data_IF_383586392096
#
_entry.id   IF_383586392096
#
_cell.length_a   1.000
_cell.length_b   1.000
_cell.length_c   1.000
_cell.angle_alpha   90.00
_cell.angle_beta   90.00
_cell.angle_gamma   90.00
#
_symmetry.space_group_name_H-M   'P 1'
#
loop_
_entity.id
_entity.type
_entity.pdbx_description
1 polymer ?
#
# COMPACT_ATOMS: atom_id res chain seq x y z
N UNK A 1 -8.45 -43.79 50.57
CA UNK A 1 -8.61 -42.36 50.25
C UNK A 1 -7.32 -41.51 49.17
N UNK A 2 -8.17 -41.81 48.22
CA UNK A 2 -7.12 -40.42 47.31
C UNK A 2 -6.03 -41.22 46.23
N UNK A 3 -6.86 -41.66 44.83
CA UNK A 3 -5.78 -41.84 43.99
C UNK A 3 -6.03 -40.77 42.74
N UNK A 4 -4.67 -40.01 42.87
CA UNK A 4 -4.77 -38.30 41.70
C UNK A 4 -5.42 -38.87 40.76
N UNK A 5 -6.02 -38.24 40.04
CA UNK A 5 -6.56 -38.05 38.73
C UNK A 5 -5.34 -37.25 38.18
N UNK A 6 -4.21 -37.79 37.70
CA UNK A 6 -3.58 -36.49 36.70
C UNK A 6 -4.40 -37.24 35.20
N UNK A 7 -4.94 -35.99 34.65
CA UNK A 7 -5.78 -36.10 33.42
C UNK A 7 -4.40 -35.86 32.20
N UNK A 8 -4.09 -37.03 31.52
CA UNK A 8 -2.99 -36.51 30.54
C UNK A 8 -2.79 -35.35 29.58
N UNK A 9 -1.78 -34.33 29.50
CA UNK A 9 -1.92 -32.82 28.98
C UNK A 9 -1.80 -33.10 27.30
N UNK A 10 -2.76 -33.86 26.93
CA UNK A 10 -2.32 -34.39 25.12
C UNK A 10 -3.00 -33.09 24.49
N UNK A 11 -3.70 -32.23 24.68
CA UNK A 11 -4.04 -31.56 23.84
C UNK A 11 -3.12 -30.17 24.04
N UNK A 12 -2.33 -29.88 24.84
CA UNK A 12 -1.52 -28.66 24.72
C UNK A 12 -0.96 -28.11 24.01
N UNK A 13 0.13 -29.59 23.06
CA UNK A 13 0.62 -29.68 22.52
C UNK A 13 0.18 -28.51 20.51
N UNK A 14 -0.69 -28.96 20.74
CA UNK A 14 -1.70 -28.28 19.54
C UNK A 14 -2.05 -26.79 19.69
N UNK A 15 -2.50 -26.79 20.89
CA UNK A 15 -2.51 -25.36 20.93
C UNK A 15 -1.16 -24.26 21.06
N UNK A 16 -0.37 -25.22 21.29
CA UNK A 16 1.05 -23.95 21.25
C UNK A 16 1.51 -24.38 19.84
N UNK A 17 1.65 -25.17 19.35
CA UNK A 17 1.86 -24.56 17.83
C UNK A 17 1.33 -23.90 17.04
N UNK A 18 -0.10 -23.80 17.41
CA UNK A 18 -1.14 -23.25 16.76
C UNK A 18 -0.53 -21.42 17.39
N UNK A 19 -0.38 -21.25 18.20
CA UNK A 19 -0.46 -19.85 18.96
C UNK A 19 1.13 -19.30 18.18
N UNK A 20 2.41 -20.62 18.40
CA UNK A 20 3.54 -20.42 17.70
C UNK A 20 3.51 -19.94 16.41
N UNK A 21 2.53 -20.43 15.74
CA UNK A 21 2.61 -20.03 14.14
C UNK A 21 1.45 -18.73 14.23
N UNK A 22 0.56 -18.32 14.57
CA UNK A 22 -0.05 -16.83 15.15
C UNK A 22 0.83 -16.07 15.06
N UNK A 23 1.88 -16.12 16.29
CA UNK A 23 2.91 -15.37 16.64
C UNK A 23 3.73 -15.31 15.69
N UNK A 24 4.34 -16.14 14.74
CA UNK A 24 5.19 -16.01 14.00
C UNK A 24 4.28 -15.41 12.56
N UNK A 25 3.59 -15.55 12.48
CA UNK A 25 2.49 -14.29 11.17
C UNK A 25 2.16 -13.21 11.34
N UNK A 26 2.23 -13.00 13.07
CA UNK A 26 2.37 -11.27 13.18
C UNK A 26 3.60 -10.75 13.64
N UNK A 27 4.21 -11.70 12.93
CA UNK A 27 6.23 -10.82 13.31
C UNK A 27 6.42 -10.49 11.83
N UNK A 28 5.93 -11.46 10.78
CA UNK A 28 6.33 -10.64 9.72
C UNK A 28 5.79 -9.41 8.73
N UNK A 29 5.23 -8.84 9.35
CA UNK A 29 4.55 -7.58 8.65
C UNK A 29 5.76 -6.63 9.24
N UNK A 30 6.61 -6.83 9.97
CA UNK A 30 7.90 -5.62 10.28
C UNK A 30 8.85 -5.45 8.77
N UNK A 31 9.13 -6.68 8.18
CA UNK A 31 9.90 -6.81 7.31
C UNK A 31 9.55 -5.94 5.39
N UNK A 32 7.74 -5.74 5.77
CA UNK A 32 6.83 -4.68 4.69
C UNK A 32 7.89 -3.55 4.84
N UNK A 33 9.03 -3.31 4.41
CA UNK A 33 9.21 -2.04 4.03
C UNK A 33 8.41 -1.50 2.89
N UNK A 34 7.76 0.24 3.46
CA UNK A 34 7.42 1.20 2.14
C UNK A 34 8.37 1.15 0.91
N UNK A 35 7.91 0.41 -0.06
CA UNK A 35 9.28 0.88 -0.99
C UNK A 35 8.96 2.21 -2.08
N UNK A 36 9.60 3.06 -2.30
CA UNK A 36 9.27 4.26 -2.77
C UNK A 36 9.32 3.69 -4.28
N UNK A 37 8.24 3.82 -5.02
CA UNK A 37 8.52 4.11 -6.45
C UNK A 37 8.41 5.47 -7.38
N UNK A 38 9.44 5.81 -7.79
CA UNK A 38 9.37 7.25 -8.85
C UNK A 38 8.79 6.89 -9.90
N UNK A 39 7.79 7.41 -10.41
CA UNK A 39 7.17 7.20 -11.85
C UNK A 39 7.09 8.77 -12.66
N UNK A 40 7.55 8.15 -13.91
CA UNK A 40 7.69 8.99 -14.79
C UNK A 40 6.56 9.21 -15.92
N UNK A 41 6.66 10.33 -15.76
CA UNK A 41 5.18 10.51 -16.63
C UNK A 41 5.63 10.18 -18.34
N UNK A 42 4.45 9.40 -18.41
CA UNK A 42 4.25 8.50 -19.96
C UNK A 42 2.94 7.80 -20.48
N UNK A 43 2.45 7.34 -21.49
CA UNK A 43 1.47 6.43 -21.74
C UNK A 43 1.19 5.52 -20.44
N UNK A 44 -0.03 5.28 -20.17
CA UNK A 44 -0.24 4.70 -18.53
C UNK A 44 0.64 4.61 -17.56
N UNK A 45 1.55 5.15 -17.50
CA UNK A 45 2.63 5.12 -16.36
C UNK A 45 1.85 5.06 -15.33
N UNK A 46 1.05 5.80 -15.25
CA UNK A 46 0.49 5.74 -13.68
C UNK A 46 -0.50 4.54 -13.39
N UNK A 47 -0.98 4.04 -14.24
CA UNK A 47 -1.90 2.57 -14.22
C UNK A 47 -0.94 1.72 -14.03
N UNK A 48 0.22 1.47 -14.86
CA UNK A 48 1.27 0.13 -14.54
C UNK A 48 1.89 0.36 -13.60
N UNK A 49 2.39 1.82 -12.62
CA UNK A 49 3.06 1.58 -11.83
C UNK A 49 1.59 0.74 -10.66
N UNK A 50 0.65 1.42 -10.40
CA UNK A 50 -0.58 0.85 -9.70
C UNK A 50 -0.44 -0.42 -9.30
N UNK A 51 -0.56 -1.19 -11.30
CA UNK A 51 -0.72 -2.71 -10.97
C UNK A 51 0.53 -3.74 -10.50
N UNK A 52 1.72 -2.71 -10.40
CA UNK A 52 3.06 -3.16 -9.70
C UNK A 52 3.04 -2.28 -8.32
N UNK A 53 2.38 -2.14 -7.90
CA UNK A 53 2.46 -1.73 -6.38
C UNK A 53 1.92 -2.25 -5.66
N UNK A 54 2.52 -2.70 -4.32
CA UNK A 54 1.95 -3.86 -2.91
C UNK A 54 1.69 -2.75 -2.03
N UNK A 55 0.72 -3.18 -0.92
CA UNK A 55 0.48 -2.55 0.29
C UNK A 55 1.26 -2.17 0.97
N UNK A 56 1.38 -0.93 0.91
CA UNK A 56 1.99 0.13 1.76
C UNK A 56 2.95 0.83 1.12
N UNK A 57 2.97 1.09 -0.17
CA UNK A 57 3.90 1.36 -1.04
C UNK A 57 3.51 3.03 -1.33
N UNK A 58 4.81 3.64 -1.89
CA UNK A 58 4.62 5.15 -1.43
C UNK A 58 5.21 5.06 -3.43
N UNK A 59 4.04 6.49 -3.92
CA UNK A 59 4.46 6.06 -5.17
C UNK A 59 4.43 7.79 -5.34
N UNK A 60 5.95 8.12 -6.04
CA UNK A 60 6.17 9.75 -6.53
C UNK A 60 6.30 9.91 -7.81
N UNK A 61 4.93 10.56 -8.04
CA UNK A 61 5.15 11.15 -9.11
C UNK A 61 6.27 12.22 -9.21
N UNK A 62 6.86 11.81 -10.45
CA UNK A 62 7.36 13.05 -11.56
C UNK A 62 6.79 14.31 -11.80
N UNK A 63 6.87 15.80 -12.14
CA UNK A 63 6.00 16.97 -12.89
C UNK A 63 5.72 16.02 -14.27
N UNK A 64 4.32 17.09 -14.56
CA UNK A 64 3.73 16.54 -15.96
C UNK A 64 2.07 15.93 -15.73
N UNK A 65 1.84 15.67 -16.58
CA UNK A 65 0.64 15.34 -16.76
C UNK A 65 0.32 13.36 -17.03
N UNK A 66 -0.62 13.12 -16.37
CA UNK A 66 -0.85 11.43 -16.35
C UNK A 66 -2.15 11.85 -16.39
N UNK A 67 -2.45 10.83 -17.94
CA UNK A 67 -3.72 10.65 -17.93
C UNK A 67 -4.80 9.47 -17.20
N UNK A 68 -5.62 10.05 -16.90
CA UNK A 68 -6.94 9.20 -16.28
C UNK A 68 -8.19 8.80 -17.29
N UNK A 69 -9.50 7.94 -16.33
CA UNK A 69 -9.25 7.67 -15.30
C UNK A 69 -9.03 6.48 -14.02
N UNK A 70 -8.04 6.85 -13.10
CA UNK A 70 -7.53 5.73 -12.35
C UNK A 70 -8.21 4.94 -10.81
N UNK A 71 -7.54 4.01 -10.84
CA UNK A 71 -8.29 3.04 -9.34
C UNK A 71 -7.67 2.64 -8.67
N UNK A 72 -7.55 3.02 -7.30
CA UNK A 72 -6.55 2.61 -6.13
C UNK A 72 -7.39 1.72 -4.88
N UNK A 73 -7.24 0.33 -5.46
CA UNK A 73 -7.53 -0.79 -4.92
C UNK A 73 -6.64 -1.68 -3.85
N UNK A 74 -5.28 -0.50 -3.58
CA UNK A 74 -4.56 -1.06 -2.53
C UNK A 74 -4.06 0.22 -1.50
N UNK A 75 -4.16 -0.47 -0.22
CA UNK A 75 -3.13 0.84 0.57
C UNK A 75 -2.34 0.70 0.05
N UNK A 76 -2.24 2.67 -0.74
CA UNK A 76 -0.74 2.64 -0.77
C UNK A 76 -0.56 4.50 -0.64
N UNK A 77 0.26 5.18 -0.75
CA UNK A 77 0.82 6.39 -0.28
C UNK A 77 1.13 6.90 -2.36
N UNK A 78 0.26 7.92 -3.00
CA UNK A 78 0.55 8.44 -3.68
C UNK A 78 1.56 9.88 -3.28
N UNK A 79 2.25 10.32 -3.93
CA UNK A 79 2.76 11.95 -3.93
C UNK A 79 3.23 12.70 -4.86
N UNK A 80 2.78 13.57 -5.19
CA UNK A 80 3.37 14.14 -6.54
C UNK A 80 3.64 15.76 -5.94
N UNK A 81 4.73 16.49 -6.58
CA UNK A 81 4.80 18.11 -6.28
C UNK A 81 3.89 18.80 -7.05
N UNK A 82 3.60 20.02 -6.51
CA UNK A 82 2.89 20.91 -6.27
C UNK A 82 3.27 21.49 -8.24
N UNK A 83 4.69 22.00 -7.59
CA UNK A 83 5.37 22.91 -8.66
C UNK A 83 6.42 22.26 -9.09
N UNK A 84 6.82 22.44 -10.04
CA UNK A 84 8.26 22.06 -10.88
C UNK A 84 9.54 23.03 -10.62
N UNK A 85 10.75 22.57 -10.65
CA UNK A 85 11.89 23.87 -10.11
C UNK A 85 11.79 25.34 -10.95
N UNK A 86 10.76 25.40 -12.00
CA UNK A 86 11.11 26.32 -12.70
C UNK A 86 9.86 27.46 -12.31
N UNK A 87 9.03 27.09 -11.65
CA UNK A 87 7.12 27.36 -11.44
C UNK A 87 6.42 27.05 -12.59
N UNK A 88 6.84 25.50 -13.07
CA UNK A 88 6.00 24.85 -14.19
C UNK A 88 5.08 24.30 -13.25
N UNK A 89 4.01 24.05 -13.67
CA UNK A 89 2.86 22.95 -13.24
C UNK A 89 3.75 21.62 -12.61
N UNK A 90 2.92 21.37 -11.36
CA UNK A 90 3.44 19.94 -10.70
C UNK A 90 3.47 18.84 -11.29
N UNK A 91 2.68 17.78 -10.73
CA UNK A 91 2.07 16.15 -11.21
C UNK A 91 0.46 16.92 -11.13
N UNK A 92 -0.01 16.57 -12.72
CA UNK A 92 -1.36 16.98 -12.93
C UNK A 92 -2.02 15.25 -13.22
N UNK A 93 -3.43 14.98 -12.99
CA UNK A 93 -4.06 13.60 -12.99
C UNK A 93 -4.87 14.08 -14.12
N UNK A 94 -5.23 14.28 -15.43
CA UNK A 94 -6.19 14.68 -16.19
C UNK A 94 -7.41 13.34 -16.29
N UNK A 95 -8.45 13.58 -16.27
CA UNK A 95 -9.18 12.40 -16.08
C UNK A 95 -10.08 12.05 -17.84
N UNK A 96 -9.95 13.23 -18.18
CA UNK A 96 -10.20 13.65 -19.72
C UNK A 96 -11.81 13.55 -20.12
N UNK A 97 -12.13 14.03 -19.25
CA UNK A 97 -14.21 14.13 -19.02
C UNK A 97 -14.40 12.46 -19.02
N UNK A 98 -13.92 11.42 -18.42
CA UNK A 98 -14.75 9.84 -18.68
C UNK A 98 -15.15 9.36 -17.07
N UNK A 99 -16.07 10.43 -16.39
CA UNK A 99 -15.69 10.77 -14.73
C UNK A 99 -14.82 10.98 -14.26
N UNK A 100 -14.77 10.58 -12.55
CA UNK A 100 -14.27 10.26 -11.93
C UNK A 100 -12.73 10.37 -12.02
N UNK A 101 -11.98 11.15 -11.81
CA UNK A 101 -10.36 11.29 -12.36
C UNK A 101 -9.59 10.22 -11.46
N UNK A 102 -9.58 9.76 -9.98
CA UNK A 102 -9.03 9.40 -9.11
C UNK A 102 -10.65 8.51 -8.81
N UNK A 103 -10.72 7.21 -8.09
CA UNK A 103 -11.43 6.31 -7.51
C UNK A 103 -10.32 5.71 -6.42
N UNK A 104 -10.97 5.86 -5.00
CA UNK A 104 -10.03 5.45 -4.00
C UNK A 104 -10.87 4.18 -3.44
N UNK A 105 -10.32 2.82 -3.98
CA UNK A 105 -11.47 1.74 -3.45
C UNK A 105 -10.62 1.05 -2.35
N UNK A 106 -9.58 1.35 -1.92
CA UNK A 106 -8.80 0.63 -0.61
C UNK A 106 -9.05 1.42 0.90
N UNK A 107 -8.67 0.94 1.73
CA UNK A 107 -8.79 1.91 2.85
C UNK A 107 -7.04 2.14 3.12
N UNK A 108 -6.75 3.12 3.40
CA UNK A 108 -5.44 3.94 4.86
C UNK A 108 -5.06 3.93 3.05
N UNK A 109 -5.47 4.76 1.98
CA UNK A 109 -4.94 5.49 0.78
C UNK A 109 -4.76 6.87 1.40
N UNK A 110 -3.38 7.22 1.25
CA UNK A 110 -2.98 8.28 1.23
C UNK A 110 -2.54 8.92 0.30
N UNK A 111 -3.20 10.67 0.03
CA UNK A 111 -2.71 11.39 -1.42
C UNK A 111 -2.19 12.90 -1.16
N UNK A 112 -1.06 12.78 -1.35
CA UNK A 112 -0.22 13.91 -0.68
C UNK A 112 0.60 14.74 -1.67
N UNK A 113 0.53 16.26 -1.66
CA UNK A 113 1.17 17.36 -2.12
C UNK A 113 2.36 17.82 -1.02
N UNK A 114 3.54 17.69 -2.23
CA UNK A 114 4.82 18.35 -1.59
C UNK A 114 5.64 19.73 -2.28
N UNK A 115 5.65 20.52 -1.60
CA UNK A 115 6.44 21.89 -2.05
C UNK A 115 8.15 21.69 -2.00
N UNK A 116 8.63 22.04 -2.70
CA UNK A 116 9.92 21.74 -2.70
C UNK A 116 10.80 23.61 -2.71
#
# INVERSE_FOLDING_TARGET
>A
MNQLNSTPNFDKGFHMLRVFFLMVALLVPALAGAVERSVTTGENALVNALKTAQAGDVLRLSKGIYFGPIVIDIPLTLVGPLSGPDGEAGAVIDGRGLASVITVAAPDVEIRVVSY
#
